data_IF_697553966098
#
_entry.id   IF_697553966098
#
_cell.length_a   1.000
_cell.length_b   1.000
_cell.length_c   1.000
_cell.angle_alpha   90.00
_cell.angle_beta   90.00
_cell.angle_gamma   90.00
#
_symmetry.space_group_name_H-M   'P 1'
#
loop_
_entity.id
_entity.type
_entity.pdbx_description
1 polymer ?
#
# COMPACT_ATOMS: atom_id res chain seq x y z
N UNK A 1 -6.11 8.29 20.39
CA UNK A 1 -7.06 7.49 18.77
C UNK A 1 -7.16 9.28 18.33
N UNK A 2 -6.72 8.94 16.97
CA UNK A 2 -6.63 10.17 15.83
C UNK A 2 -7.89 9.56 14.85
N UNK A 3 -8.93 10.40 14.23
CA UNK A 3 -9.29 10.14 13.38
C UNK A 3 -9.28 10.55 11.94
N UNK A 4 -8.88 10.09 10.07
CA UNK A 4 -8.96 10.65 9.54
C UNK A 4 -10.01 10.65 8.33
N UNK A 5 -10.92 11.39 8.07
CA UNK A 5 -12.46 11.12 7.23
C UNK A 5 -12.00 11.36 5.95
N UNK A 6 -12.13 10.31 5.22
CA UNK A 6 -11.83 10.37 3.80
C UNK A 6 -13.38 10.51 2.99
N UNK A 7 -13.03 11.66 2.31
CA UNK A 7 -14.36 12.06 1.32
C UNK A 7 -14.23 11.47 -0.28
N UNK A 8 -14.68 10.28 -0.33
CA UNK A 8 -14.47 9.19 -1.42
C UNK A 8 -15.87 9.16 -2.17
N UNK A 9 -16.27 8.58 -3.03
CA UNK A 9 -18.00 7.99 -3.45
C UNK A 9 -18.17 7.40 -2.73
N UNK A 10 -17.54 6.99 -1.69
CA UNK A 10 -18.41 6.25 -0.19
C UNK A 10 -17.31 6.20 1.07
N UNK A 11 -17.54 7.58 1.13
CA UNK A 11 -16.83 8.30 2.61
C UNK A 11 -16.89 7.34 3.66
N UNK A 12 -15.60 7.34 4.16
CA UNK A 12 -14.96 6.63 5.87
C UNK A 12 -14.33 7.16 6.54
N UNK A 13 -14.19 6.41 8.14
CA UNK A 13 -12.35 7.05 8.70
C UNK A 13 -11.85 5.77 8.79
N UNK A 14 -10.87 6.91 8.74
CA UNK A 14 -9.16 6.12 9.44
C UNK A 14 -9.08 5.81 10.84
N UNK A 15 -9.11 5.29 11.71
CA UNK A 15 -9.30 5.79 13.17
C UNK A 15 -7.64 4.73 13.48
N UNK A 16 -7.17 5.36 14.21
CA UNK A 16 -5.39 5.31 14.30
C UNK A 16 -5.38 4.91 15.82
N UNK A 17 -4.79 3.87 16.84
CA UNK A 17 -4.44 4.18 17.83
C UNK A 17 -4.50 2.94 18.73
N UNK A 18 -3.83 2.82 19.84
CA UNK A 18 -3.79 1.67 20.37
C UNK A 18 -4.63 0.63 20.78
N UNK A 19 -5.24 0.03 20.69
CA UNK A 19 -5.97 -1.29 21.37
C UNK A 19 -7.48 -1.41 19.89
N UNK A 20 -7.47 -0.93 19.23
CA UNK A 20 -8.39 -0.92 18.15
C UNK A 20 -8.70 -1.98 17.85
N UNK A 21 -7.70 -3.32 17.76
CA UNK A 21 -7.97 -4.83 17.38
C UNK A 21 -8.95 -5.51 18.00
N UNK A 22 -8.29 -5.29 19.70
CA UNK A 22 -9.62 -5.93 20.73
C UNK A 22 -10.80 -4.96 20.79
N UNK A 23 -10.90 -3.97 20.10
CA UNK A 23 -12.60 -3.28 20.08
C UNK A 23 -12.78 -2.97 18.95
N UNK A 24 -12.78 -4.00 18.03
CA UNK A 24 -13.06 -4.34 16.63
C UNK A 24 -14.71 -4.24 16.15
N UNK A 25 -14.83 -5.03 17.26
CA UNK A 25 -16.17 -5.68 17.71
C UNK A 25 -17.65 -4.14 18.11
N UNK A 26 -16.40 -3.52 18.86
CA UNK A 26 -17.37 -2.17 19.37
C UNK A 26 -17.63 -0.93 18.02
N UNK A 27 -16.24 -0.96 17.38
CA UNK A 27 -16.08 -0.20 15.99
C UNK A 27 -16.83 -0.37 15.40
N UNK A 28 -17.31 -1.71 15.11
CA UNK A 28 -18.66 -2.07 13.78
C UNK A 28 -19.72 -1.86 14.61
N UNK A 29 -20.04 -1.90 15.35
CA UNK A 29 -21.32 -1.96 16.20
C UNK A 29 -21.70 -0.43 16.24
N UNK A 30 -20.76 0.27 15.79
CA UNK A 30 -21.03 2.11 15.49
C UNK A 30 -21.12 1.95 14.06
N UNK A 31 -21.16 1.12 13.50
CA UNK A 31 -21.30 1.67 11.97
C UNK A 31 -22.59 0.77 11.04
N UNK A 32 -22.74 -0.69 12.16
CA UNK A 32 -23.81 -1.34 11.65
C UNK A 32 -24.29 -1.77 12.90
N UNK A 33 -25.62 -0.93 13.19
CA UNK A 33 -26.50 -1.35 13.86
C UNK A 33 -27.55 -2.85 14.34
N UNK A 34 -27.22 -3.90 13.49
CA UNK A 34 -27.54 -5.15 13.70
C UNK A 34 -26.51 -5.91 13.50
N UNK A 35 -26.28 -7.01 14.28
CA UNK A 35 -25.21 -7.81 14.05
C UNK A 35 -25.43 -8.58 12.56
N UNK A 36 -24.01 -8.93 12.24
CA UNK A 36 -24.15 -9.70 10.94
C UNK A 36 -23.34 -10.92 10.67
N UNK A 37 -23.17 -11.80 9.53
CA UNK A 37 -22.00 -12.58 9.68
C UNK A 37 -21.00 -11.79 9.26
N UNK A 38 -19.82 -12.05 9.44
CA UNK A 38 -18.03 -11.49 9.60
C UNK A 38 -17.07 -12.41 8.96
N UNK A 39 -16.98 -12.34 7.37
CA UNK A 39 -15.53 -12.77 6.97
C UNK A 39 -14.32 -12.53 7.61
N UNK A 40 -13.73 -12.74 8.15
CA UNK A 40 -11.97 -12.66 8.32
C UNK A 40 -11.12 -13.31 7.89
N UNK A 41 -10.90 -12.33 6.55
CA UNK A 41 -9.87 -13.00 5.68
C UNK A 41 -8.17 -12.43 6.22
N UNK A 42 -7.50 -13.79 6.45
CA UNK A 42 -6.26 -13.06 6.77
C UNK A 42 -5.26 -14.11 6.31
N UNK A 43 -3.97 -13.77 5.99
CA UNK A 43 -3.06 -14.90 6.05
C UNK A 43 -2.43 -16.06 7.25
N UNK A 44 -2.18 -16.93 6.90
CA UNK A 44 -1.53 -17.98 7.96
C UNK A 44 -1.21 -17.33 9.28
N UNK A 45 0.44 -16.72 8.58
CA UNK A 45 0.80 -15.51 10.25
C UNK A 45 -0.08 -14.81 10.65
N UNK A 46 -0.52 -13.80 10.16
CA UNK A 46 -1.34 -12.85 10.99
C UNK A 46 -2.75 -13.61 11.45
N UNK A 47 -3.53 -14.45 10.63
CA UNK A 47 -4.42 -15.12 11.51
C UNK A 47 -4.24 -16.58 12.60
N UNK A 48 -2.88 -16.78 12.92
CA UNK A 48 -2.27 -17.10 14.15
C UNK A 48 -2.49 -16.33 15.23
N UNK A 49 -1.59 -15.00 14.67
CA UNK A 49 -1.16 -14.10 16.05
C UNK A 49 -2.74 -13.35 16.64
N UNK A 50 -3.33 -13.01 15.49
CA UNK A 50 -4.16 -11.73 15.74
C UNK A 50 -5.66 -12.58 15.13
N UNK A 51 -6.15 -13.43 14.50
CA UNK A 51 -7.70 -13.70 14.35
C UNK A 51 -7.82 -14.62 15.60
N UNK A 52 -7.38 -14.96 16.39
CA UNK A 52 -8.41 -15.39 18.17
C UNK A 52 -9.07 -14.00 18.83
N UNK A 53 -8.08 -13.01 18.38
CA UNK A 53 -8.31 -11.90 19.58
C UNK A 53 -9.60 -11.00 18.46
N UNK A 54 -9.62 -10.99 17.33
CA UNK A 54 -10.25 -10.18 16.26
C UNK A 54 -11.35 -10.69 16.53
N UNK A 55 -11.93 -12.19 16.33
CA UNK A 55 -13.14 -12.81 16.24
C UNK A 55 -13.88 -12.84 17.66
N UNK A 56 -12.82 -13.05 18.99
CA UNK A 56 -13.56 -12.86 20.51
C UNK A 56 -14.53 -11.39 20.86
N UNK A 57 -13.54 -10.52 19.85
CA UNK A 57 -14.11 -8.90 19.72
C UNK A 57 -15.17 -9.08 19.29
N UNK A 58 -15.44 -9.59 17.78
CA UNK A 58 -16.38 -9.40 17.37
C UNK A 58 -17.71 -10.23 17.77
N UNK A 59 -17.55 -11.53 18.78
CA UNK A 59 -18.57 -12.49 19.34
C UNK A 59 -18.92 -11.42 20.13
N UNK A 60 -18.31 -11.05 20.99
CA UNK A 60 -18.66 -10.10 22.23
C UNK A 60 -19.67 -8.82 21.87
N UNK A 61 -19.21 -8.01 20.50
CA UNK A 61 -20.16 -7.09 19.79
C UNK A 61 -21.64 -7.96 19.81
N UNK A 62 -21.64 -9.09 19.08
CA UNK A 62 -23.16 -9.87 18.80
C UNK A 62 -22.69 -10.71 17.26
N UNK A 63 -21.17 -10.38 16.45
CA UNK A 63 -21.44 -10.95 15.26
C UNK A 63 -21.13 -11.67 15.48
N UNK A 64 -21.29 -12.45 14.21
CA UNK A 64 -21.20 -13.99 13.82
C UNK A 64 -19.63 -14.06 13.02
N UNK A 65 -18.56 -14.65 13.35
CA UNK A 65 -17.12 -14.05 12.68
C UNK A 65 -17.19 -15.78 12.01
N UNK A 66 -16.69 -15.58 10.48
CA UNK A 66 -16.24 -16.79 10.22
C UNK A 66 -14.58 -16.44 9.43
N UNK A 67 -13.94 -17.62 9.64
CA UNK A 67 -12.33 -16.96 8.80
C UNK A 67 -11.99 -18.12 7.59
N UNK A 68 -11.72 -17.32 6.85
CA UNK A 68 -10.97 -17.64 5.75
C UNK A 68 -9.71 -17.42 5.46
N UNK A 69 -8.77 -18.41 5.64
CA UNK A 69 -6.97 -18.32 5.68
C UNK A 69 -6.61 -18.79 4.62
N UNK A 70 -5.36 -18.13 3.65
CA UNK A 70 -4.58 -18.39 2.96
C UNK A 70 -2.77 -17.83 3.06
N UNK A 71 -1.99 -18.71 2.54
CA UNK A 71 -0.67 -18.73 2.58
C UNK A 71 -0.33 -17.52 2.52
N UNK A 72 0.68 -16.87 3.37
CA UNK A 72 1.39 -15.71 3.66
C UNK A 72 1.97 -15.14 2.11
N UNK A 73 2.14 -14.42 1.63
CA UNK A 73 3.00 -13.52 0.89
C UNK A 73 1.97 -12.99 -0.33
N UNK A 74 2.88 -12.51 -1.37
CA UNK A 74 2.75 -11.91 -2.20
C UNK A 74 2.11 -13.18 -3.57
N UNK A 75 2.37 -14.47 -3.66
CA UNK A 75 2.43 -15.43 -4.33
C UNK A 75 1.07 -15.76 -4.03
N UNK A 76 0.17 -15.59 -2.99
CA UNK A 76 -1.11 -15.93 -2.55
C UNK A 76 -1.83 -15.03 -3.76
N UNK A 77 -1.47 -13.70 -3.58
CA UNK A 77 -2.70 -12.93 -4.55
C UNK A 77 -3.12 -12.86 -5.93
N UNK A 78 -3.99 -14.36 -5.82
CA UNK A 78 -3.95 -14.95 -7.05
C UNK A 78 -5.27 -14.80 -7.40
N UNK A 79 -6.42 -15.09 -8.76
CA UNK A 79 -7.36 -15.48 -9.01
C UNK A 79 -8.01 -16.80 -8.27
N UNK A 80 -6.75 -17.19 -7.96
CA UNK A 80 -7.27 -19.36 -7.91
C UNK A 80 -7.89 -18.84 -5.89
N UNK A 81 -6.86 -17.41 -5.36
CA UNK A 81 -7.47 -18.01 -3.72
C UNK A 81 -8.66 -16.27 -3.99
N UNK A 82 -8.76 -15.63 -4.92
CA UNK A 82 -10.30 -15.11 -4.77
C UNK A 82 -10.82 -15.71 -5.03
N UNK A 83 -10.89 -16.73 -6.00
CA UNK A 83 -11.88 -17.16 -6.23
C UNK A 83 -12.64 -18.60 -5.25
N UNK A 84 -11.41 -19.00 -4.12
CA UNK A 84 -11.84 -19.71 -3.27
C UNK A 84 -11.81 -18.89 -2.30
N UNK A 85 -12.13 -17.81 -2.04
CA UNK A 85 -13.11 -16.61 -1.00
C UNK A 85 -14.26 -16.72 -1.18
N UNK A 86 -14.74 -15.94 -2.65
CA UNK A 86 -15.61 -16.15 -3.35
C UNK A 86 -16.50 -17.23 -2.92
N UNK A 87 -16.13 -18.76 -3.37
CA UNK A 87 -16.65 -19.74 -2.80
C UNK A 87 -17.23 -19.85 -1.18
N UNK A 88 -15.89 -19.49 -0.55
CA UNK A 88 -16.04 -19.98 1.03
C UNK A 88 -17.30 -18.50 1.82
N UNK A 89 -17.58 -18.04 0.99
CA UNK A 89 -18.75 -16.54 1.19
C UNK A 89 -20.32 -17.26 1.14
N UNK A 90 -20.18 -17.91 -0.21
CA UNK A 90 -21.01 -18.46 -0.86
C UNK A 90 -21.06 -19.97 -0.05
N UNK A 91 -20.57 -20.77 0.67
CA UNK A 91 -20.60 -21.84 1.24
C UNK A 91 -21.66 -21.58 2.98
N UNK A 92 -20.94 -20.64 3.31
CA UNK A 92 -21.22 -19.84 4.45
C UNK A 92 -22.49 -19.29 4.79
N UNK A 93 -23.24 -18.74 3.39
CA UNK A 93 -24.54 -18.43 3.23
C UNK A 93 -24.81 -16.52 3.45
N UNK A 94 -23.35 -16.21 3.14
CA UNK A 94 -23.07 -14.81 3.06
C UNK A 94 -24.39 -14.03 2.55
N UNK A 95 -24.57 -12.67 2.62
CA UNK A 95 -25.82 -12.31 1.88
C UNK A 95 -24.93 -10.59 1.63
N UNK A 96 -26.07 -9.69 1.40
CA UNK A 96 -25.15 -8.28 1.29
C UNK A 96 -25.10 -7.50 2.12
N UNK A 97 -26.05 -7.83 3.17
CA UNK A 97 -25.26 -7.30 4.54
C UNK A 97 -24.73 -7.53 5.38
N UNK A 98 -24.00 -8.90 4.99
CA UNK A 98 -22.95 -9.28 5.76
C UNK A 98 -21.12 -8.25 5.12
N UNK A 99 -20.60 -9.05 6.14
CA UNK A 99 -19.21 -8.18 5.49
C UNK A 99 -17.82 -9.00 6.06
N UNK A 100 -16.72 -8.30 5.19
CA UNK A 100 -15.54 -8.95 5.33
C UNK A 100 -14.80 -7.63 6.16
N UNK A 101 -13.63 -8.81 7.29
CA UNK A 101 -12.78 -7.96 7.98
C UNK A 101 -11.60 -8.33 7.08
N UNK A 102 -10.73 -7.44 6.28
CA UNK A 102 -9.42 -7.45 6.13
C UNK A 102 -8.43 -7.17 7.11
N UNK A 103 -7.95 -8.75 8.07
CA UNK A 103 -7.38 -8.41 8.80
C UNK A 103 -5.79 -9.07 8.13
N UNK A 104 -5.07 -7.80 7.87
CA UNK A 104 -3.27 -8.31 7.32
C UNK A 104 -2.63 -7.35 6.88
N UNK A 105 -1.75 -7.54 6.27
CA UNK A 105 -0.88 -6.44 5.35
C UNK A 105 -1.81 -6.13 3.83
N UNK A 106 -1.12 -5.81 2.78
CA UNK A 106 -1.69 -5.01 1.40
C UNK A 106 -2.40 -6.28 0.88
N UNK A 107 -1.80 -7.48 0.80
CA UNK A 107 -2.16 -9.07 0.37
C UNK A 107 -4.08 -9.17 0.73
N UNK A 108 -3.79 -9.00 2.17
CA UNK A 108 -4.67 -9.41 2.73
C UNK A 108 -6.07 -8.21 2.41
N UNK A 109 -5.56 -7.00 2.12
CA UNK A 109 -6.68 -5.97 2.03
C UNK A 109 -6.98 -5.91 0.71
N UNK A 110 -6.09 -6.28 -0.44
CA UNK A 110 -6.43 -5.87 -1.75
C UNK A 110 -7.38 -7.50 -2.22
N UNK A 111 -7.22 -8.76 -1.71
CA UNK A 111 -7.79 -10.04 -1.49
C UNK A 111 -9.21 -9.47 -1.11
N UNK A 112 -9.16 -9.48 -0.15
CA UNK A 112 -10.42 -9.22 0.38
C UNK A 112 -11.42 -8.01 -0.05
N UNK A 113 -10.90 -6.63 -0.31
CA UNK A 113 -11.67 -5.76 -0.91
C UNK A 113 -12.11 -6.47 -2.31
N UNK A 114 -10.98 -6.82 -3.21
CA UNK A 114 -11.74 -7.23 -4.27
C UNK A 114 -13.05 -8.26 -4.29
N UNK A 115 -12.61 -9.05 -3.35
CA UNK A 115 -13.29 -10.14 -2.94
C UNK A 115 -15.00 -9.22 -2.81
N UNK A 116 -14.81 -8.45 -1.78
CA UNK A 116 -16.14 -7.39 -1.12
C UNK A 116 -16.46 -6.95 -2.30
N UNK A 117 -15.80 -6.22 -2.85
CA UNK A 117 -16.02 -5.35 -4.42
C UNK A 117 -16.87 -6.35 -5.35
N UNK A 118 -16.80 -7.58 -5.55
CA UNK A 118 -17.47 -8.65 -6.20
C UNK A 118 -18.59 -9.23 -5.72
N UNK A 119 -18.60 -9.47 -4.64
CA UNK A 119 -19.65 -10.96 -3.90
C UNK A 119 -21.29 -9.78 -4.07
N UNK A 120 -21.72 -10.48 -4.09
CA UNK A 120 -22.74 -9.79 -4.71
C UNK A 120 -22.94 -9.07 -5.41
N UNK A 121 -22.24 -8.44 -6.23
CA UNK A 121 -21.95 -6.93 -6.87
C UNK A 121 -21.70 -5.95 -5.91
N UNK A 122 -21.18 -6.39 -4.53
CA UNK A 122 -20.79 -5.29 -3.66
C UNK A 122 -21.43 -5.34 -2.30
N UNK A 123 -20.21 -5.50 -1.26
CA UNK A 123 -20.76 -5.74 -0.04
C UNK A 123 -19.69 -4.90 0.86
N UNK A 124 -19.92 -4.30 2.18
CA UNK A 124 -18.87 -3.63 2.87
C UNK A 124 -17.94 -4.43 3.16
N UNK A 125 -16.56 -4.17 3.05
CA UNK A 125 -15.41 -4.27 3.95
C UNK A 125 -15.11 -3.48 5.09
N UNK A 126 -14.18 -4.05 5.63
CA UNK A 126 -13.28 -2.99 6.87
C UNK A 126 -12.00 -3.14 7.13
N UNK A 127 -10.89 -2.35 6.93
CA UNK A 127 -9.76 -3.23 6.66
C UNK A 127 -8.77 -3.13 8.29
N UNK A 128 -7.90 -3.76 8.76
CA UNK A 128 -7.24 -3.92 10.00
C UNK A 128 -5.53 -4.22 9.44
N UNK A 129 -5.11 -2.93 9.23
CA UNK A 129 -3.85 -3.36 8.46
C UNK A 129 -2.69 -3.75 10.10
N UNK A 130 -1.69 -4.51 9.13
CA UNK A 130 -0.91 -5.42 10.33
C UNK A 130 0.65 -5.45 10.12
N UNK A 131 0.96 -4.52 9.09
CA UNK A 131 1.95 -4.40 8.54
C UNK A 131 2.26 -2.71 8.76
N UNK A 132 3.19 -2.15 8.57
CA UNK A 132 3.33 -0.38 7.91
C UNK A 132 2.95 -0.37 7.28
N UNK A 133 3.42 -1.11 6.09
CA UNK A 133 2.83 -0.84 4.64
C UNK A 133 1.35 -0.52 4.24
N UNK A 134 1.05 -1.21 4.73
CA UNK A 134 -1.01 -1.31 4.72
C UNK A 134 -0.88 -0.04 6.04
N UNK A 135 -0.90 0.01 6.90
CA UNK A 135 -1.10 1.20 7.92
C UNK A 135 -1.06 2.33 7.25
N UNK A 136 0.38 2.81 6.71
CA UNK A 136 0.70 4.26 6.00
C UNK A 136 -0.23 4.55 4.68
N UNK A 137 0.26 3.19 3.74
CA UNK A 137 -0.71 3.34 2.29
C UNK A 137 -1.55 2.53 2.22
N UNK A 138 -1.37 1.38 1.42
CA UNK A 138 -2.06 0.27 0.89
C UNK A 138 -3.76 0.23 1.43
N UNK A 139 -3.95 0.40 2.59
CA UNK A 139 -5.49 0.36 3.48
C UNK A 139 -6.29 1.62 3.32
N UNK A 140 -5.59 2.35 2.35
CA UNK A 140 -6.42 4.06 1.43
C UNK A 140 -6.55 4.08 0.26
N UNK A 141 -8.08 4.28 0.13
CA UNK A 141 -8.16 4.61 -1.37
C UNK A 141 -8.84 3.91 -2.27
N UNK A 142 -8.81 2.62 -1.18
CA UNK A 142 -9.64 1.57 -2.34
C UNK A 142 -9.54 0.79 -3.53
N UNK A 143 -8.08 1.19 -4.03
CA UNK A 143 -7.20 0.25 -4.71
C UNK A 143 -7.39 -1.56 -4.25
N UNK A 144 -7.78 -1.84 -4.95
CA UNK A 144 -8.32 -3.54 -4.58
C UNK A 144 -8.12 -4.80 -5.89
N UNK A 145 -7.53 -5.85 -5.86
CA UNK A 145 -6.75 -5.99 -6.65
C UNK A 145 -6.17 -7.87 -6.59
N UNK A 146 -5.95 -8.25 -7.94
CA UNK A 146 -5.25 -9.35 -7.48
C UNK A 146 -3.98 -9.88 -9.21
N UNK A 147 -3.12 -10.37 -8.67
CA UNK A 147 -2.06 -11.07 -9.77
C UNK A 147 -2.60 -11.52 -11.28
N UNK A 148 -2.31 -11.24 -11.97
CA UNK A 148 -2.33 -12.75 -13.13
C UNK A 148 -0.85 -13.16 -13.53
N UNK A 149 -0.76 -14.24 -13.74
CA UNK A 149 0.63 -14.90 -14.83
C UNK A 149 1.05 -13.36 -15.27
N UNK A 150 2.12 -13.01 -15.18
CA UNK A 150 2.91 -12.17 -15.44
C UNK A 150 2.99 -10.39 -15.54
N UNK A 151 1.44 -10.23 -14.28
CA UNK A 151 1.63 -8.95 -14.02
C UNK A 151 0.60 -8.92 -12.60
N UNK A 152 0.93 -7.31 -12.25
CA UNK A 152 0.80 -7.18 -10.86
C UNK A 152 -0.21 -6.60 -10.67
N UNK A 153 -1.42 -6.85 -10.10
CA UNK A 153 -2.50 -5.88 -10.24
C UNK A 153 -3.23 -5.93 -10.65
N UNK A 154 -3.42 -6.87 -11.71
CA UNK A 154 -4.12 -6.65 -13.22
C UNK A 154 -5.41 -6.63 -13.36
N UNK A 155 -5.75 -7.43 -12.38
CA UNK A 155 -7.46 -7.86 -11.93
C UNK A 155 -8.03 -7.09 -10.70
N UNK A 156 -8.95 -5.94 -11.00
CA UNK A 156 -8.96 -5.24 -9.26
C UNK A 156 -10.26 -4.67 -9.45
N UNK A 157 -10.72 -3.75 -8.43
CA UNK A 157 -11.32 -2.84 -8.78
C UNK A 157 -11.19 -1.65 -7.56
N UNK A 158 -11.82 -0.31 -7.79
CA UNK A 158 -11.87 0.45 -6.77
C UNK A 158 -13.02 0.24 -6.32
N UNK A 159 -12.97 -0.09 -4.59
CA UNK A 159 -13.59 -0.47 -3.60
C UNK A 159 -13.49 0.12 -2.15
N UNK A 160 -14.00 1.50 -1.81
CA UNK A 160 -13.82 1.80 -0.61
C UNK A 160 -13.95 1.25 0.62
N UNK A 161 -13.65 1.09 1.54
CA UNK A 161 -13.51 0.38 3.22
C UNK A 161 -14.70 1.32 3.23
N UNK A 162 -15.81 0.44 4.42
CA UNK A 162 -16.48 1.04 5.39
C UNK A 162 -15.65 1.69 6.49
N UNK A 163 -14.65 1.27 6.61
CA UNK A 163 -13.93 1.40 7.75
C UNK A 163 -12.07 1.03 7.65
N UNK A 164 -11.10 1.75 8.55
CA UNK A 164 -9.50 1.30 7.97
C UNK A 164 -9.29 1.76 9.98
N UNK A 165 -8.89 0.22 10.81
CA UNK A 165 -8.62 0.59 12.06
C UNK A 165 -6.82 0.30 11.71
N UNK A 166 -6.87 1.29 11.91
CA UNK A 166 -4.76 1.42 12.31
C UNK A 166 -4.52 1.10 13.71
N UNK A 167 -4.00 -0.26 14.29
CA UNK A 167 -3.68 -0.32 15.44
C UNK A 167 -2.13 -0.50 15.36
N UNK A 168 -1.38 0.54 16.29
CA UNK A 168 -0.09 0.74 16.21
C UNK A 168 0.66 -0.54 16.95
N UNK A 169 -0.62 -1.46 17.87
CA UNK A 169 0.47 -2.44 18.71
C UNK A 169 0.54 -3.77 17.84
N UNK A 170 -0.33 -3.54 16.58
CA UNK A 170 -0.05 -5.32 15.98
C UNK A 170 1.23 -4.45 15.18
N UNK A 171 1.63 -3.53 14.94
CA UNK A 171 3.17 -3.54 14.43
C UNK A 171 4.35 -3.67 15.10
N UNK A 172 4.51 -4.02 16.52
CA UNK A 172 5.47 -4.91 17.81
C UNK A 172 5.58 -6.26 17.06
N UNK A 173 4.82 -7.07 15.81
CA UNK A 173 5.03 -8.31 15.42
C UNK A 173 5.58 -8.65 14.49
N UNK A 174 5.83 -7.54 13.74
CA UNK A 174 6.34 -7.13 12.71
C UNK A 174 7.82 -8.16 12.52
N UNK A 175 8.57 -8.93 11.70
CA UNK A 175 9.95 -8.92 11.30
C UNK A 175 10.78 -8.15 10.82
N UNK A 176 12.04 -7.62 11.41
CA UNK A 176 12.73 -6.16 11.25
C UNK A 176 12.45 -5.69 9.46
N UNK A 177 12.33 -6.78 8.23
CA UNK A 177 12.67 -6.79 7.01
C UNK A 177 10.76 -6.16 6.57
N UNK A 178 9.85 -6.60 7.01
CA UNK A 178 8.62 -6.34 6.74
C UNK A 178 8.53 -4.77 7.51
N UNK A 179 9.20 -4.14 8.67
CA UNK A 179 8.75 -2.90 9.25
C UNK A 179 9.92 -1.81 8.34
N UNK A 180 10.97 -2.10 7.79
CA UNK A 180 11.81 -1.82 6.51
C UNK A 180 10.77 -1.64 5.33
N UNK A 181 10.32 -3.00 4.98
CA UNK A 181 8.87 -2.81 3.75
C UNK A 181 8.86 -1.64 3.63
N UNK A 182 7.78 -0.79 4.83
CA UNK A 182 6.81 -0.19 4.90
C UNK A 182 7.61 1.11 5.00
N UNK A 183 9.08 1.17 5.27
CA UNK A 183 9.64 2.46 5.80
C UNK A 183 10.11 2.87 3.92
N UNK A 184 9.93 2.27 2.92
CA UNK A 184 9.80 2.96 1.82
C UNK A 184 8.83 3.46 1.25
N UNK A 185 7.64 3.53 1.97
CA UNK A 185 6.61 4.30 1.65
C UNK A 185 6.98 5.64 2.17
N UNK A 186 6.82 5.65 3.59
CA UNK A 186 7.46 6.53 4.29
C UNK A 186 9.02 7.53 3.96
N UNK A 187 9.41 7.13 3.15
CA UNK A 187 10.47 7.99 2.57
C UNK A 187 9.72 8.76 1.38
N UNK A 188 9.05 7.97 0.75
CA UNK A 188 7.90 7.93 -0.44
C UNK A 188 7.20 9.45 -0.15
N UNK A 189 6.11 9.32 0.62
CA UNK A 189 5.54 10.37 1.49
C UNK A 189 6.27 11.65 1.84
N UNK A 190 7.29 11.45 2.88
CA UNK A 190 8.10 12.41 3.44
C UNK A 190 8.96 13.30 2.25
N UNK A 191 9.60 12.90 0.78
CA UNK A 191 9.87 13.43 -0.37
C UNK A 191 8.54 14.13 -1.28
N UNK A 192 7.13 13.42 -1.24
CA UNK A 192 6.34 14.03 -1.69
C UNK A 192 5.50 15.45 -1.24
N UNK A 193 5.61 15.29 0.28
CA UNK A 193 4.92 16.73 0.65
C UNK A 193 5.77 17.27 2.09
N UNK A 194 7.02 17.33 1.74
CA UNK A 194 7.93 17.97 2.74
C UNK A 194 7.74 18.20 3.97
N UNK A 195 8.06 18.83 5.32
CA UNK A 195 7.75 19.34 6.47
C UNK A 195 6.43 19.54 6.59
N UNK A 196 5.85 18.78 7.77
CA UNK A 196 6.70 18.59 8.80
C UNK A 196 6.77 17.01 9.15
N UNK A 197 6.75 16.59 8.04
CA UNK A 197 7.24 14.62 8.09
C UNK A 197 8.49 14.30 7.91
N UNK A 198 9.13 15.08 6.80
CA UNK A 198 10.70 14.59 6.18
C UNK A 198 11.42 15.23 7.29
N UNK A 199 11.20 16.25 8.70
CA UNK A 199 11.95 16.58 9.29
C UNK A 199 11.97 15.30 10.44
N UNK A 200 10.75 14.52 10.76
CA UNK A 200 10.01 14.22 11.89
C UNK A 200 10.60 12.92 11.82
N UNK A 201 10.79 11.97 10.51
CA UNK A 201 11.62 10.90 10.07
C UNK A 201 12.85 11.07 10.39
N UNK A 202 13.14 12.22 10.20
CA UNK A 202 15.03 12.08 10.22
C UNK A 202 15.62 12.30 11.74
N UNK A 203 14.84 12.98 12.75
CA UNK A 203 14.79 13.03 14.26
C UNK A 203 14.58 12.37 14.98
N UNK A 204 13.45 11.33 14.85
CA UNK A 204 13.09 10.27 15.90
C UNK A 204 12.30 9.15 14.71
N UNK A 205 12.79 8.14 15.06
CA UNK A 205 12.73 6.56 14.90
C UNK A 205 11.07 6.33 15.10
N UNK A 206 10.29 6.08 13.61
CA UNK A 206 8.79 5.88 13.85
C UNK A 206 8.89 5.41 14.67
N UNK A 207 9.12 4.33 15.39
CA UNK A 207 8.44 3.30 16.62
C UNK A 207 8.21 3.92 18.30
N UNK A 208 9.20 5.01 18.06
CA UNK A 208 8.59 6.12 18.79
C UNK A 208 7.52 6.80 18.76
N UNK A 209 6.49 7.19 17.61
CA UNK A 209 5.79 7.77 17.12
C UNK A 209 5.34 7.53 16.23
N UNK A 210 4.31 6.25 16.07
CA UNK A 210 3.41 5.47 15.16
C UNK A 210 2.55 6.56 14.65
N UNK A 211 1.57 6.33 15.65
CA UNK A 211 0.27 7.18 15.50
C UNK A 211 0.20 8.32 14.59
N UNK A 212 1.41 9.51 15.00
CA UNK A 212 1.32 10.39 14.51
C UNK A 212 1.74 10.53 13.14
N UNK A 213 3.04 9.70 12.66
CA UNK A 213 3.46 8.95 11.30
C UNK A 213 2.59 8.44 10.42
N UNK A 214 1.62 7.40 11.06
CA UNK A 214 0.58 6.92 9.91
C UNK A 214 -0.37 7.89 9.83
N UNK A 215 -0.82 8.68 10.72
CA UNK A 215 -1.88 9.55 10.84
C UNK A 215 -1.18 11.21 9.64
N UNK A 216 -0.22 11.23 9.54
CA UNK A 216 0.45 12.41 8.43
C UNK A 216 0.35 11.48 7.17
N UNK A 217 1.14 10.41 6.86
CA UNK A 217 0.89 9.82 5.68
C UNK A 217 -0.44 9.50 5.17
N UNK A 218 -1.52 8.72 5.96
CA UNK A 218 -2.73 8.94 5.97
C UNK A 218 -3.52 10.66 5.01
N UNK A 219 -3.11 11.03 5.90
CA UNK A 219 -3.28 12.69 5.75
C UNK A 219 -3.42 12.70 4.00
N UNK A 220 -1.78 12.80 3.65
CA UNK A 220 -1.14 13.39 2.77
C UNK A 220 -1.51 12.27 1.64
N UNK A 221 -2.62 10.91 1.61
CA UNK A 221 -3.23 9.94 1.03
C UNK A 221 -4.42 10.51 0.81
N UNK A 222 -4.51 11.13 1.62
CA UNK A 222 -6.25 11.42 1.78
C UNK A 222 -6.72 12.19 0.30
N UNK A 223 -5.65 13.33 0.92
CA UNK A 223 -5.53 14.78 -0.22
C UNK A 223 -5.39 14.09 -1.60
N UNK A 224 -4.85 13.22 -2.23
CA UNK A 224 -4.71 13.07 -3.36
C UNK A 224 -5.90 12.00 -3.67
N UNK A 225 -6.49 11.32 -2.73
CA UNK A 225 -7.59 10.40 -3.25
C UNK A 225 -9.14 11.53 -3.32
N UNK A 226 -9.21 12.18 -2.67
CA UNK A 226 -10.13 13.34 -2.66
C UNK A 226 -10.10 14.17 -3.50
N UNK A 227 -8.93 14.55 -4.20
CA UNK A 227 -8.03 15.52 -5.68
C UNK A 227 -8.94 14.30 -6.54
N UNK A 228 -8.61 12.75 -6.49
CA UNK A 228 -8.50 12.13 -7.77
C UNK A 228 -8.48 10.72 -7.39
N UNK A 229 -9.74 10.48 -7.16
CA UNK A 229 -10.12 8.67 -6.24
C UNK A 229 -9.87 8.07 -7.55
N UNK A 230 -9.79 7.89 -9.07
CA UNK A 230 -9.72 6.95 -10.11
C UNK A 230 -8.59 7.11 -10.42
N UNK A 231 -7.30 7.48 -10.16
CA UNK A 231 -5.96 8.08 -10.05
C UNK A 231 -5.53 8.33 -11.68
N UNK A 232 -6.17 9.22 -12.49
CA UNK A 232 -6.27 9.68 -13.53
C UNK A 232 -5.68 10.71 -14.19
N UNK A 233 -4.77 11.76 -12.72
CA UNK A 233 -4.80 12.88 -12.91
C UNK A 233 -3.54 12.91 -11.54
N UNK A 234 -3.40 13.56 -10.34
CA UNK A 234 -2.36 14.13 -9.34
C UNK A 234 -2.14 12.48 -9.07
N UNK A 235 -3.28 11.57 -8.16
CA UNK A 235 -2.84 10.60 -7.82
C UNK A 235 -1.65 9.85 -7.91
N UNK A 236 -1.52 10.08 -9.35
CA UNK A 236 0.10 9.82 -10.03
C UNK A 236 1.30 10.23 -9.46
N UNK A 237 0.95 10.94 -8.71
CA UNK A 237 2.02 11.53 -7.84
C UNK A 237 3.06 10.56 -6.87
N UNK A 238 1.88 9.16 -6.58
CA UNK A 238 2.21 8.57 -5.42
C UNK A 238 3.09 7.38 -5.84
N UNK A 239 3.48 7.42 -7.05
CA UNK A 239 4.11 6.23 -8.02
C UNK A 239 5.31 6.60 -7.76
N UNK A 240 6.06 7.85 -7.18
CA UNK A 240 7.33 8.12 -7.19
C UNK A 240 8.40 6.50 -6.95
N UNK A 241 9.04 6.88 -7.80
CA UNK A 241 9.89 5.16 -7.16
C UNK A 241 9.35 4.01 -8.19
N UNK A 242 8.02 4.25 -7.96
CA UNK A 242 7.04 2.49 -8.50
C UNK A 242 7.80 2.44 -10.02
N UNK A 243 7.84 3.09 -11.09
CA UNK A 243 8.00 2.63 -12.31
C UNK A 243 9.43 1.85 -12.54
N UNK A 244 10.27 2.09 -11.67
CA UNK A 244 11.73 1.34 -11.61
C UNK A 244 11.33 0.23 -10.40
N UNK A 245 10.77 0.49 -9.63
CA UNK A 245 10.73 -0.42 -8.20
C UNK A 245 10.17 -1.55 -8.98
N UNK A 246 8.28 -1.50 -9.23
CA UNK A 246 7.62 -2.60 -9.68
C UNK A 246 8.42 -3.21 -10.99
N UNK A 247 9.25 -2.73 -11.66
CA UNK A 247 10.03 -3.79 -12.36
C UNK A 247 11.29 -4.58 -11.88
N UNK A 248 12.25 -3.69 -10.63
CA UNK A 248 12.97 -4.49 -9.68
C UNK A 248 12.18 -5.73 -9.26
N UNK A 249 10.85 -5.70 -8.62
CA UNK A 249 10.53 -6.95 -8.13
C UNK A 249 10.34 -7.79 -8.73
N UNK A 250 9.33 -7.18 -10.00
CA UNK A 250 9.69 -8.52 -11.82
C UNK A 250 10.74 -9.17 -12.07
N UNK A 251 11.95 -8.61 -11.73
CA UNK A 251 12.88 -8.99 -12.00
C UNK A 251 13.66 -9.85 -11.26
N UNK A 252 13.13 -9.56 -9.81
CA UNK A 252 13.80 -10.38 -8.62
C UNK A 252 12.76 -11.38 -8.79
N UNK A 253 11.69 -11.66 -9.63
CA UNK A 253 11.01 -12.32 -8.68
C UNK A 253 10.03 -12.55 -7.56
N UNK A 254 10.04 -11.20 -7.10
CA UNK A 254 9.69 -10.83 -5.88
C UNK A 254 10.34 -10.79 -4.57
N UNK A 255 11.89 -11.62 -4.93
CA UNK A 255 12.79 -11.23 -3.68
C UNK A 255 13.45 -10.04 -3.11
N UNK A 256 13.56 -8.77 -3.95
CA UNK A 256 13.56 -7.74 -3.61
C UNK A 256 11.99 -7.18 -2.67
N UNK A 257 11.54 -7.03 -1.66
CA UNK A 257 10.61 -6.17 -1.16
C UNK A 257 10.07 -5.00 -1.91
N UNK A 258 8.48 -4.88 -1.82
CA UNK A 258 8.42 -3.65 -2.06
C UNK A 258 9.18 -2.41 -1.69
N UNK A 259 8.98 -2.07 -0.80
CA UNK A 259 9.44 -0.44 -0.12
C UNK A 259 11.32 -0.58 -0.33
N UNK A 260 11.68 -1.68 -0.46
CA UNK A 260 13.31 -2.23 -0.96
C UNK A 260 12.88 -1.22 -2.54
N UNK A 261 12.54 -1.82 -3.47
CA UNK A 261 12.48 -1.69 -4.42
C UNK A 261 11.88 -0.59 -4.98
N UNK A 262 11.08 0.31 -4.70
CA UNK A 262 10.70 1.67 -4.46
C UNK A 262 11.79 2.44 -4.17
N UNK A 263 12.33 2.13 -2.75
CA UNK A 263 13.53 3.49 -2.58
C UNK A 263 14.86 3.15 -3.65
N UNK A 264 15.18 1.80 -4.21
CA UNK A 264 15.56 1.59 -5.22
C UNK A 264 15.17 2.50 -6.81
N UNK A 265 14.08 2.65 -6.77
CA UNK A 265 13.72 3.30 -8.52
C UNK A 265 13.57 5.04 -8.05
N UNK A 266 13.49 4.88 -6.39
CA UNK A 266 13.30 6.67 -6.10
C UNK A 266 14.78 6.84 -6.41
N UNK A 267 15.98 6.42 -5.73
CA UNK A 267 17.22 6.87 -6.17
C UNK A 267 17.86 7.24 -7.14
N UNK A 268 17.13 5.78 -8.08
CA UNK A 268 17.89 5.85 -9.25
C UNK A 268 17.50 7.22 -10.68
N UNK A 269 15.48 7.36 -10.34
CA UNK A 269 15.28 8.14 -10.67
C UNK A 269 15.83 9.94 -10.48
N UNK A 270 15.76 9.91 -9.03
CA UNK A 270 15.98 11.27 -8.45
C UNK A 270 18.12 11.32 -9.33
N UNK A 271 18.69 10.58 -8.82
CA UNK A 271 20.06 10.27 -9.65
C UNK A 271 19.92 11.20 -11.20
N UNK A 272 19.00 10.22 -11.96
CA UNK A 272 19.10 10.46 -13.36
C UNK A 272 18.77 11.94 -13.64
N UNK A 273 17.26 12.51 -12.72
CA UNK A 273 16.44 13.86 -13.22
C UNK A 273 17.92 15.20 -12.31
N UNK A 274 19.11 14.48 -11.75
CA UNK A 274 19.75 15.55 -11.26
C UNK A 274 21.18 15.67 -12.18
N UNK A 275 21.35 14.44 -12.88
CA UNK A 275 22.06 14.28 -14.16
C UNK A 275 21.67 15.45 -15.02
N UNK A 276 20.67 14.92 -15.45
CA UNK A 276 19.71 16.24 -16.58
C UNK A 276 19.40 17.67 -16.47
N UNK A 277 19.73 18.40 -14.69
CA UNK A 277 19.82 19.31 -14.37
C UNK A 277 17.72 19.59 -14.15
N UNK A 278 17.21 18.39 -14.29
CA UNK A 278 15.67 18.48 -13.84
C UNK A 278 15.25 18.70 -12.53
N UNK A 279 16.84 18.64 -11.51
CA UNK A 279 16.51 18.12 -9.82
C UNK A 279 17.56 19.26 -9.20
N UNK A 280 17.67 19.49 -7.85
CA UNK A 280 18.79 19.96 -7.67
C UNK A 280 19.48 19.00 -6.70
N UNK A 281 20.63 19.08 -6.41
CA UNK A 281 21.71 18.62 -5.93
C UNK A 281 21.09 17.97 -4.28
N UNK A 282 20.65 18.93 -3.80
CA UNK A 282 20.27 19.14 -2.39
C UNK A 282 19.07 17.81 -2.14
N UNK A 283 17.99 18.02 -3.11
CA UNK A 283 17.19 16.57 -3.38
C UNK A 283 17.52 15.44 -3.20
N UNK A 284 18.67 15.70 -4.34
CA UNK A 284 18.88 14.11 -4.23
C UNK A 284 19.84 13.61 -2.71
N UNK A 285 20.47 14.85 -2.20
CA UNK A 285 21.21 14.46 -0.73
C UNK A 285 20.44 13.98 0.11
N UNK A 286 18.95 15.05 0.18
CA UNK A 286 18.07 14.77 1.17
C UNK A 286 17.31 12.99 1.13
N UNK A 287 17.13 13.06 0.01
CA UNK A 287 16.68 11.71 -0.44
C UNK A 287 17.74 10.27 0.43
N UNK A 288 18.72 10.48 -0.25
CA UNK A 288 19.76 9.30 -0.12
C UNK A 288 19.93 9.61 1.51
N UNK A 289 19.97 10.40 2.20
CA UNK A 289 20.09 10.93 3.14
C UNK A 289 18.81 9.92 4.10
N UNK A 290 17.94 10.66 3.51
CA UNK A 290 16.59 9.77 4.29
C UNK A 290 16.23 8.24 4.73
N UNK A 291 17.19 7.47 3.01
CA UNK A 291 17.11 6.30 2.75
C UNK A 291 17.88 5.75 3.84
N UNK A 292 18.78 6.47 3.67
CA UNK A 292 20.31 5.54 4.57
C UNK A 292 19.56 5.71 5.98
N UNK A 293 19.31 6.79 6.23
CA UNK A 293 17.98 6.51 8.09
C UNK A 293 17.26 5.11 8.12
N UNK A 294 16.97 4.46 7.49
CA UNK A 294 16.13 3.33 7.60
C UNK A 294 16.78 2.83 7.36
N UNK A 295 17.92 2.19 6.73
CA UNK A 295 18.74 1.20 5.94
C UNK A 295 17.74 0.81 4.51
N UNK A 296 17.46 1.27 3.77
CA UNK A 296 16.77 1.13 2.39
C UNK A 296 18.15 0.96 1.35
N UNK A 297 18.16 0.14 0.39
CA UNK A 297 19.12 0.28 -0.63
C UNK A 297 18.44 1.18 -1.95
N UNK A 298 20.24 1.90 -2.06
CA UNK A 298 19.73 2.76 -3.42
C UNK A 298 20.23 2.10 -4.62
N UNK A 299 20.84 1.33 -4.94
CA UNK A 299 21.51 0.46 -5.86
C UNK A 299 20.79 -0.83 -6.13
N UNK A 300 20.76 -1.61 -7.57
CA UNK A 300 20.64 -2.55 -8.06
C UNK A 300 21.75 -3.25 -8.78
N UNK A 301 21.42 -4.53 -8.77
CA UNK A 301 22.76 -4.91 -9.44
C UNK A 301 21.74 -5.53 -11.11
N UNK A 302 21.12 -5.34 -11.40
CA UNK A 302 19.55 -5.75 -12.41
C UNK A 302 20.09 -4.48 -13.61
N UNK A 303 20.42 -4.64 -15.01
CA UNK A 303 21.04 -3.56 -15.75
C UNK A 303 19.86 -2.93 -16.22
N UNK A 304 20.03 -1.68 -16.92
CA UNK A 304 19.06 -0.58 -17.43
C UNK A 304 17.96 -1.56 -18.28
N UNK A 305 19.28 -2.35 -19.14
CA UNK A 305 18.05 -3.44 -20.26
C UNK A 305 16.81 -4.21 -19.54
N UNK A 306 17.11 -4.39 -18.39
CA UNK A 306 16.37 -5.50 -17.97
C UNK A 306 15.11 -4.88 -17.38
N UNK A 307 15.28 -3.92 -16.72
CA UNK A 307 14.82 -3.17 -16.13
C UNK A 307 13.64 -2.09 -16.79
N UNK A 308 14.00 -1.78 -17.91
CA UNK A 308 13.62 -1.04 -18.84
C UNK A 308 12.46 -2.02 -19.75
N UNK A 309 13.19 -3.20 -19.54
CA UNK A 309 12.07 -4.47 -20.79
C UNK A 309 10.87 -4.73 -19.57
N UNK A 310 11.17 -4.82 -18.57
CA UNK A 310 9.89 -5.49 -16.99
C UNK A 310 9.29 -4.10 -17.25
N UNK A 311 9.51 -2.65 -17.04
CA UNK A 311 9.01 -1.41 -16.88
C UNK A 311 7.84 -1.28 -18.44
N UNK A 312 8.43 -1.49 -19.21
CA UNK A 312 7.88 -1.67 -20.31
C UNK A 312 6.78 -2.41 -21.15
N UNK A 313 6.65 -3.49 -20.55
CA UNK A 313 5.70 -4.81 -20.32
C UNK A 313 4.36 -4.95 -19.45
N UNK A 314 4.77 -3.91 -18.60
CA UNK A 314 3.59 -3.86 -17.57
C UNK A 314 3.19 -2.70 -17.70
N UNK A 315 3.54 -1.36 -18.33
CA UNK A 315 2.38 -0.64 -18.87
C UNK A 315 1.46 -0.64 -19.95
N UNK A 316 0.40 -0.73 -20.07
CA UNK A 316 -0.67 -0.69 -20.86
C UNK A 316 -0.49 0.67 -21.83
N UNK A 317 0.47 0.40 -22.70
CA UNK A 317 0.70 1.87 -23.58
C UNK A 317 -0.24 2.70 -24.03
N UNK A 318 -0.21 3.60 -23.20
CA UNK A 318 -1.06 4.78 -24.21
C UNK A 318 -0.56 5.58 -24.67
N UNK A 319 -0.45 5.66 -26.06
CA UNK A 319 0.76 5.97 -26.78
C UNK A 319 2.50 5.68 -26.53
N UNK A 320 3.49 6.42 -27.24
CA UNK A 320 4.81 6.22 -26.86
C UNK A 320 5.80 6.94 -25.73
N UNK A 321 4.62 7.78 -24.95
CA UNK A 321 5.44 8.10 -23.49
C UNK A 321 5.11 7.44 -22.46
N UNK A 322 6.39 7.37 -21.65
CA UNK A 322 5.94 6.97 -20.09
C UNK A 322 6.39 8.13 -19.06
N UNK A 323 5.28 8.47 -18.43
CA UNK A 323 5.30 9.17 -17.08
C UNK A 323 6.05 8.60 -15.99
N UNK A 324 7.39 9.54 -15.73
CA UNK A 324 8.03 9.46 -14.34
C UNK A 324 7.78 10.00 -13.62
N UNK A 325 7.95 10.25 -12.20
CA UNK A 325 7.38 11.15 -11.19
C UNK A 325 8.99 11.52 -10.88
N UNK A 326 9.13 12.42 -10.79
CA UNK A 326 10.64 13.19 -10.69
C UNK A 326 10.87 14.07 -9.51
N UNK A 327 11.11 14.20 -8.09
CA UNK A 327 11.64 15.05 -7.60
C UNK A 327 12.31 16.36 -7.74
N UNK A 328 11.61 17.92 -7.76
CA UNK A 328 12.81 19.06 -7.49
C UNK A 328 13.27 19.34 -6.42
N UNK A 329 12.64 19.48 -5.41
CA UNK A 329 12.82 19.06 -4.29
C UNK A 329 11.96 18.76 -3.22
N UNK A 330 12.63 18.47 -1.86
CA UNK A 330 12.28 17.83 -1.04
C UNK A 330 10.21 18.34 -1.00
N UNK A 331 9.05 18.09 -0.46
CA UNK A 331 7.56 18.30 -0.93
C UNK A 331 7.41 18.77 -2.33
N UNK A 332 8.37 18.70 -3.02
CA UNK A 332 7.81 19.31 -4.54
C UNK A 332 8.03 18.35 -5.32
N UNK A 333 7.37 17.21 -6.20
CA UNK A 333 7.63 16.44 -6.96
C UNK A 333 6.27 17.00 -8.10
N UNK A 334 7.43 16.51 -9.36
CA UNK A 334 6.32 16.70 -10.41
C UNK A 334 5.92 15.64 -11.65
N UNK A 335 5.13 15.29 -12.44
CA UNK A 335 4.99 14.34 -13.70
C UNK A 335 5.98 14.78 -15.26
N UNK A 336 6.83 13.71 -15.12
CA UNK A 336 8.05 14.18 -16.37
C UNK A 336 7.14 12.94 -17.58
N UNK A 337 6.82 13.30 -18.58
CA UNK A 337 6.31 12.25 -19.97
C UNK A 337 7.78 12.48 -20.52
N UNK A 338 8.10 11.10 -20.87
CA UNK A 338 9.51 10.69 -21.56
C UNK A 338 9.12 10.27 -22.46
N UNK A 339 9.52 9.93 -24.02
CA UNK A 339 9.77 8.76 -25.03
C UNK A 339 10.10 7.29 -24.50
N UNK A 340 9.21 6.19 -24.70
CA UNK A 340 9.53 5.08 -23.84
C UNK A 340 10.69 4.23 -24.40
N UNK A 341 11.62 5.40 -25.46
CA UNK A 341 12.88 4.67 -25.96
C UNK A 341 14.14 5.31 -25.32
N UNK A 342 13.52 6.37 -24.29
CA UNK A 342 14.75 6.95 -23.92
C UNK A 342 15.02 6.65 -22.35
N UNK A 343 13.90 5.61 -21.66
CA UNK A 343 13.70 5.37 -20.61
C UNK A 343 15.09 4.26 -20.04
N UNK A 344 16.12 3.86 -21.45
CA UNK A 344 17.24 3.07 -20.64
C UNK A 344 18.59 4.49 -20.63
N UNK A 345 17.86 5.54 -21.51
CA UNK A 345 19.44 6.25 -21.36
C UNK A 345 18.97 6.79 -19.43
N UNK A 346 17.69 7.17 -19.27
CA UNK A 346 17.24 7.21 -17.92
C UNK A 346 17.86 6.63 -17.15
N UNK A 347 17.31 5.71 -16.91
CA UNK A 347 18.39 4.05 -16.43
C UNK A 347 19.80 4.38 -16.08
N UNK A 348 20.33 4.61 -17.22
CA UNK A 348 22.16 4.77 -17.00
C UNK A 348 22.04 6.04 -16.41
N UNK A 349 21.78 7.32 -16.58
CA UNK A 349 21.66 8.28 -15.79
C UNK A 349 21.82 8.56 -14.36
N UNK A 350 21.09 7.53 -14.13
CA UNK A 350 20.70 7.07 -13.15
C UNK A 350 21.59 5.91 -12.36
N UNK A 351 22.88 5.52 -12.82
CA UNK A 351 23.59 5.23 -11.95
C UNK A 351 23.52 3.10 -12.43
N UNK A 352 22.45 2.70 -13.60
CA UNK A 352 22.50 1.73 -13.83
C UNK A 352 23.08 0.96 -15.57
N UNK A 353 23.75 -0.28 -14.80
CA UNK A 353 24.69 -0.64 -15.57
C UNK A 353 24.13 -0.78 -17.28
#
# INVERSE_FOLDING_TARGET
>A
MRVVSISASHPYEVRIGSGLLSDLGAQLRGLFATPRSVMVVSDDTVSALYGPAAERSLRDAGFCPERFVFPHGERSKTLSAYAALQQALLTAGFTRSDLIVALGGGVAGDLAGFAAATYQRGIPYVQVPTTLLSAVDSSVGGKTAVNLPGGKNQVGAFHQPALVLCDPDLLHSLPPQEYQNGCGELVKYAMLSGDPLYSALLSEPVSRLPEQVISACVEIKRDFVQSDEWDTGCRRLLNFGHTVGHAIESCSHYAVSHGQAVAIGMAVLTRAACHRSLCTPEALSDLERLLASYDLPTHTDFSAQAIARAALSDKKRRGDRLPLILPEAVGRCRVEAIPARDFVSWLRDGGLS
#
